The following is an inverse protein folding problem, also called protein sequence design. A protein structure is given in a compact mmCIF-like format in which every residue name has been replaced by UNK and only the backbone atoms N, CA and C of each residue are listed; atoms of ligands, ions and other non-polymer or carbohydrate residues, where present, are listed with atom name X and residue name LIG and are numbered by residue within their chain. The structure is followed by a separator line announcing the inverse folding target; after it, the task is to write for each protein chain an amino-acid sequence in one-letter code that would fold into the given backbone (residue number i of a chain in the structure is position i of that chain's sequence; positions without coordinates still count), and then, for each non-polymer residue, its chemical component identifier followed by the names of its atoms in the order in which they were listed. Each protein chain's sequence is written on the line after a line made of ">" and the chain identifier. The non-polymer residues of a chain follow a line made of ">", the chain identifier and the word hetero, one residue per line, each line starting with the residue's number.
data_IF_900688392895
#
_entry.id   IF_900688392895
#
_cell.length_a   1.000
_cell.length_b   1.000
_cell.length_c   1.000
_cell.angle_alpha   90.00
_cell.angle_beta   90.00
_cell.angle_gamma   90.00
#
_symmetry.space_group_name_H-M   'P 1'
#
loop_
_entity.id
_entity.type
_entity.pdbx_description
1 polymer ?
#
# COMPACT_ATOMS: atom_id res chain seq x y z
N UNK A 1 -7.91 35.59 -11.77
CA UNK A 1 -6.49 34.90 -11.86
C UNK A 1 -7.21 34.01 -10.50
N UNK A 2 -7.70 32.86 -10.75
CA UNK A 2 -7.90 32.18 -9.37
C UNK A 2 -7.40 31.32 -9.46
N UNK A 3 -6.40 31.32 -7.95
CA UNK A 3 -5.10 30.67 -7.39
C UNK A 3 -5.60 29.16 -7.08
N UNK A 4 -4.85 28.37 -8.13
CA UNK A 4 -5.10 27.31 -8.48
C UNK A 4 -4.29 26.07 -7.75
N UNK A 5 -3.31 26.88 -6.74
CA UNK A 5 -2.34 26.50 -6.42
C UNK A 5 -2.46 25.52 -5.01
N UNK A 6 -3.91 26.11 -4.47
CA UNK A 6 -4.45 25.54 -3.00
C UNK A 6 -4.44 23.67 -3.15
N UNK A 7 -5.67 23.80 -4.18
CA UNK A 7 -6.04 22.06 -4.52
C UNK A 7 -4.53 21.18 -4.67
N UNK A 8 -3.14 21.69 -5.45
CA UNK A 8 -2.30 20.75 -5.23
C UNK A 8 -1.59 20.53 -3.77
N UNK A 9 -1.79 21.77 -3.42
CA UNK A 9 -0.79 21.93 -1.83
C UNK A 9 -1.44 21.01 -1.13
N UNK A 10 -3.00 20.81 -1.19
CA UNK A 10 -3.55 20.24 -0.40
C UNK A 10 -3.53 18.96 -0.14
N UNK A 11 -3.44 18.21 -1.61
CA UNK A 11 -2.98 17.00 -1.72
C UNK A 11 -1.45 16.13 -1.67
N UNK A 12 -0.80 17.44 -1.92
CA UNK A 12 0.68 16.69 -1.76
C UNK A 12 0.76 16.67 -0.39
N UNK A 13 -0.28 17.26 0.47
CA UNK A 13 0.09 17.11 2.24
C UNK A 13 -0.65 15.98 2.56
N UNK A 14 -1.55 15.74 1.82
CA UNK A 14 -2.66 14.47 1.96
C UNK A 14 -1.72 13.28 1.92
N UNK A 15 -0.81 13.37 0.72
CA UNK A 15 0.21 11.97 0.56
C UNK A 15 1.31 12.14 1.51
N UNK A 16 2.10 13.02 2.01
CA UNK A 16 2.62 13.40 2.70
C UNK A 16 2.18 13.09 4.14
N UNK A 17 1.05 12.96 4.64
CA UNK A 17 0.45 12.77 5.94
C UNK A 17 0.35 11.15 5.60
N UNK A 18 0.04 10.72 4.81
CA UNK A 18 -0.53 9.36 4.64
C UNK A 18 0.89 8.44 4.63
N UNK A 19 1.84 8.65 3.87
CA UNK A 19 3.35 7.76 4.20
C UNK A 19 3.87 8.54 5.81
N UNK A 20 3.82 9.62 5.84
CA UNK A 20 4.41 9.68 7.29
C UNK A 20 3.46 8.99 8.55
N UNK A 21 2.62 8.51 8.80
CA UNK A 21 1.12 7.23 8.89
C UNK A 21 2.24 6.50 8.96
N UNK A 22 2.01 6.07 7.83
CA UNK A 22 2.53 4.46 7.46
C UNK A 22 4.71 4.49 7.69
N UNK A 23 5.06 5.49 8.25
CA UNK A 23 6.65 5.58 8.86
C UNK A 23 6.34 5.12 9.97
N UNK A 24 5.44 5.68 11.17
CA UNK A 24 5.13 5.25 12.44
C UNK A 24 4.64 4.03 12.45
N UNK A 25 3.83 3.38 11.45
CA UNK A 25 2.90 2.18 11.39
C UNK A 25 1.69 2.47 12.52
N UNK A 26 0.86 4.03 11.81
CA UNK A 26 -0.08 4.46 12.36
C UNK A 26 -1.37 3.91 11.34
N UNK A 27 -1.95 2.23 11.44
CA UNK A 27 -2.74 2.26 9.87
C UNK A 27 -3.91 2.86 9.99
N UNK A 28 -4.80 3.61 11.52
CA UNK A 28 -5.67 4.14 11.53
C UNK A 28 -5.94 5.68 10.80
N UNK A 29 -4.28 6.55 11.17
CA UNK A 29 -4.48 7.45 10.29
C UNK A 29 -3.99 7.59 9.18
N UNK A 30 -3.78 6.40 8.88
CA UNK A 30 -3.45 6.15 7.34
C UNK A 30 -4.95 5.92 6.38
N UNK A 31 -6.02 4.96 7.36
CA UNK A 31 -7.06 4.91 6.81
C UNK A 31 -7.67 6.38 6.61
N UNK A 32 -7.48 6.99 7.54
CA UNK A 32 -8.38 8.74 7.84
C UNK A 32 -7.58 9.51 5.94
N UNK A 33 -7.07 8.92 5.26
CA UNK A 33 -6.53 9.46 4.08
C UNK A 33 -7.38 8.86 2.98
N UNK A 34 -8.19 7.59 3.03
CA UNK A 34 -9.41 7.50 2.17
C UNK A 34 -10.31 8.18 1.88
N UNK A 35 -10.86 8.16 0.91
CA UNK A 35 -12.57 8.32 0.71
C UNK A 35 -13.03 6.95 1.09
N UNK A 36 -14.36 6.98 1.66
CA UNK A 36 -15.51 5.65 1.49
C UNK A 36 -15.46 4.64 0.74
N UNK A 37 -15.58 5.23 -0.44
CA UNK A 37 -15.35 4.66 -1.86
C UNK A 37 -14.29 3.95 -2.58
N UNK A 38 -12.84 4.12 -1.66
CA UNK A 38 -11.51 4.13 -2.32
C UNK A 38 -11.37 2.90 -3.18
N UNK A 39 -10.42 3.22 -4.27
CA UNK A 39 -10.02 1.62 -4.63
C UNK A 39 -8.19 1.46 -4.67
N UNK A 40 -7.85 0.42 -4.31
CA UNK A 40 -6.51 -0.01 -4.26
C UNK A 40 -6.03 -1.56 -5.04
N UNK A 41 -5.18 -0.86 -5.55
CA UNK A 41 -4.25 -2.32 -6.50
C UNK A 41 -2.92 -2.42 -6.57
N UNK A 42 -2.40 -3.32 -6.28
CA UNK A 42 -0.99 -3.11 -6.32
C UNK A 42 -0.46 -4.53 -6.59
N UNK A 43 0.95 -5.30 -7.06
CA UNK A 43 0.55 -7.05 -7.68
C UNK A 43 0.42 -8.19 -6.78
N UNK A 44 0.40 -8.14 -5.35
CA UNK A 44 -0.26 -8.75 -4.49
C UNK A 44 -1.99 -8.29 -4.27
N UNK A 45 -2.06 -7.04 -3.98
CA UNK A 45 -3.55 -7.06 -3.44
C UNK A 45 -4.44 -6.02 -4.89
N UNK A 46 -5.44 -7.33 -5.43
CA UNK A 46 -5.88 -6.49 -6.58
C UNK A 46 -7.60 -6.04 -6.44
N UNK A 47 -7.63 -5.03 -6.87
CA UNK A 47 -8.82 -4.37 -6.59
C UNK A 47 -9.73 -4.46 -5.06
N UNK A 48 -9.31 -3.86 -4.37
CA UNK A 48 -9.47 -3.50 -2.99
C UNK A 48 -10.54 -2.54 -3.20
N UNK A 49 -11.61 -2.87 -2.27
CA UNK A 49 -12.51 -1.85 -2.25
C UNK A 49 -12.93 -1.20 -0.75
N UNK A 50 -13.35 -0.13 -0.57
CA UNK A 50 -13.82 0.59 0.59
C UNK A 50 -13.09 0.20 1.47
N UNK A 51 -13.83 -0.24 2.98
CA UNK A 51 -13.20 -0.84 3.99
C UNK A 51 -12.04 -1.76 3.89
N UNK A 52 -12.03 -2.38 2.72
CA UNK A 52 -10.71 -3.60 2.31
C UNK A 52 -9.55 -2.97 2.00
N UNK A 53 -9.23 -1.62 1.93
CA UNK A 53 -8.29 -0.62 1.49
C UNK A 53 -7.55 -0.51 3.05
N UNK A 54 -8.48 0.13 3.96
CA UNK A 54 -8.25 0.93 5.06
C UNK A 54 -7.65 -0.53 6.18
N UNK A 55 -8.32 -2.01 6.12
CA UNK A 55 -7.95 -3.06 6.62
C UNK A 55 -7.05 -3.52 6.16
N UNK A 56 -6.20 -3.82 5.22
CA UNK A 56 -4.95 -3.54 4.05
C UNK A 56 -4.14 -3.34 4.64
N UNK A 57 -4.18 -1.74 4.97
CA UNK A 57 -3.22 -1.23 5.69
C UNK A 57 -3.17 -1.52 7.02
N UNK A 58 -4.17 -1.33 8.09
CA UNK A 58 -3.76 -1.63 9.38
C UNK A 58 -3.57 -3.19 9.80
N UNK A 59 -3.90 -4.47 8.39
CA UNK A 59 -2.95 -5.46 8.64
C UNK A 59 -1.60 -5.19 8.62
N UNK A 60 -0.98 -4.58 7.56
CA UNK A 60 0.35 -4.49 7.39
C UNK A 60 0.99 -4.20 7.99
N UNK A 61 0.45 -2.63 8.65
CA UNK A 61 1.15 -1.98 9.89
C UNK A 61 1.20 -2.63 11.05
N UNK A 62 0.13 -3.49 11.47
CA UNK A 62 0.03 -4.52 12.75
C UNK A 62 0.77 -5.60 12.51
N UNK A 63 1.44 -6.11 11.38
CA UNK A 63 2.40 -7.06 11.45
C UNK A 63 3.60 -6.76 10.85
N UNK A 64 4.12 -5.76 10.48
CA UNK A 64 4.83 -5.01 10.06
C UNK A 64 6.10 -4.87 11.29
N UNK A 65 6.86 -5.45 12.48
CA UNK A 65 7.32 -5.03 13.47
C UNK A 65 8.70 -4.00 12.94
N UNK A 66 9.35 -4.52 11.84
CA UNK A 66 10.76 -3.94 11.87
C UNK A 66 10.55 -3.21 10.56
N UNK A 67 9.52 -2.84 10.18
CA UNK A 67 9.35 -2.02 8.71
C UNK A 67 10.08 -0.37 9.06
N UNK A 68 10.84 0.28 8.13
CA UNK A 68 11.49 1.18 7.95
C UNK A 68 10.98 1.37 6.34
N UNK A 69 10.40 2.94 6.58
CA UNK A 69 9.51 3.48 5.62
C UNK A 69 10.18 4.94 4.92
N UNK A 70 10.64 5.50 3.86
CA UNK A 70 10.94 6.30 3.22
C UNK A 70 10.64 6.90 2.20
N UNK A 71 9.65 8.19 1.69
CA UNK A 71 9.23 8.77 0.39
C UNK A 71 9.85 9.52 0.06
N UNK A 72 9.56 10.19 -1.20
CA UNK A 72 10.11 11.18 -2.20
C UNK A 72 9.11 11.17 -2.94
N UNK A 73 9.58 12.86 -3.99
CA UNK A 73 9.06 12.91 -5.60
C UNK A 73 7.21 12.95 -5.15
N UNK A 74 6.69 13.45 -4.05
CA UNK A 74 5.52 13.95 -4.08
C UNK A 74 5.30 14.71 -4.82
N UNK A 75 4.20 14.78 -5.73
CA UNK A 75 3.87 15.15 -6.90
C UNK A 75 2.55 15.31 -6.71
N UNK A 76 1.33 16.24 -6.87
CA UNK A 76 -0.30 16.42 -6.98
C UNK A 76 -0.09 17.60 -8.10
N UNK A 77 -1.69 17.23 -8.20
CA UNK A 77 -2.78 18.10 -9.36
C UNK A 77 -3.95 18.39 -8.30
N UNK A 78 -4.95 19.34 -8.68
CA UNK A 78 -6.60 18.97 -8.07
C UNK A 78 -7.04 17.92 -8.42
N UNK A 79 -6.69 16.82 -9.14
CA UNK A 79 -7.21 14.95 -9.19
C UNK A 79 -6.38 14.17 -9.34
N UNK A 80 -4.98 14.26 -9.12
CA UNK A 80 -3.92 12.95 -9.37
C UNK A 80 -3.00 13.51 -8.35
N UNK A 81 -2.48 12.49 -8.16
CA UNK A 81 -1.01 12.87 -7.70
C UNK A 81 0.04 11.26 -7.49
N UNK A 82 1.39 11.33 -7.60
CA UNK A 82 2.50 10.23 -7.49
C UNK A 82 3.45 10.82 -6.79
N UNK A 83 4.13 9.59 -6.29
CA UNK A 83 4.94 9.30 -5.16
C UNK A 83 6.17 8.42 -5.24
N UNK A 84 7.16 8.24 -4.84
CA UNK A 84 7.77 6.92 -4.78
C UNK A 84 8.28 6.59 -2.87
N UNK A 85 8.23 5.18 -2.89
CA UNK A 85 8.21 4.81 -1.25
C UNK A 85 9.67 3.72 -1.49
N UNK A 86 9.71 3.68 -0.42
CA UNK A 86 10.71 2.11 -0.36
C UNK A 86 10.39 1.71 1.49
N UNK A 87 10.29 0.85 1.03
CA UNK A 87 10.33 -0.16 2.46
C UNK A 87 11.87 -1.33 2.78
N UNK A 88 11.84 -1.80 4.03
CA UNK A 88 12.60 -2.61 4.24
C UNK A 88 11.70 -3.17 5.74
N UNK A 89 11.49 -4.50 5.41
CA UNK A 89 11.12 -5.45 6.05
C UNK A 89 11.31 -7.03 6.47
N UNK A 90 10.79 -7.47 7.15
CA UNK A 90 10.98 -8.84 7.38
C UNK A 90 9.96 -9.49 6.46
N UNK A 91 9.88 -10.02 5.85
CA UNK A 91 9.00 -10.85 5.17
C UNK A 91 8.39 -12.16 6.29
N UNK A 92 7.15 -12.13 7.42
CA UNK A 92 6.68 -12.66 7.91
C UNK A 92 6.46 -14.54 7.68
N UNK A 93 6.01 -14.92 6.57
CA UNK A 93 6.23 -16.08 5.97
C UNK A 93 7.61 -17.18 6.13
N UNK A 94 8.56 -15.98 5.69
CA UNK A 94 9.89 -16.38 5.46
C UNK A 94 11.45 -16.29 6.11
N UNK A 95 10.60 -15.06 7.14
CA UNK A 95 11.32 -14.38 8.18
C UNK A 95 13.13 -14.11 7.36
N UNK A 96 12.67 -13.23 5.80
CA UNK A 96 13.43 -12.96 5.03
C UNK A 96 13.73 -11.62 5.02
N UNK A 97 14.37 -10.83 4.85
CA UNK A 97 14.54 -9.39 5.04
C UNK A 97 14.36 -8.65 2.88
N UNK A 98 13.15 -7.75 2.88
CA UNK A 98 12.86 -7.16 1.51
C UNK A 98 12.96 -5.92 1.62
N UNK A 99 13.95 -5.75 0.68
CA UNK A 99 13.69 -3.80 0.06
C UNK A 99 12.51 -3.68 -0.71
N UNK A 100 11.37 -3.21 -0.98
CA UNK A 100 10.86 -2.79 -1.79
C UNK A 100 10.65 -1.45 -2.54
N UNK A 101 10.80 -1.07 -3.62
CA UNK A 101 10.46 0.14 -3.93
C UNK A 101 9.45 0.00 -4.80
N UNK A 102 9.04 1.74 -4.73
CA UNK A 102 7.52 1.12 -5.30
C UNK A 102 7.12 2.66 -5.60
N UNK A 103 6.30 2.43 -6.60
CA UNK A 103 6.14 4.19 -7.69
C UNK A 103 4.35 3.98 -7.14
N UNK A 104 3.91 5.18 -6.67
CA UNK A 104 2.14 5.04 -5.91
C UNK A 104 1.66 6.00 -7.08
N UNK A 105 0.53 6.12 -7.46
CA UNK A 105 -0.29 6.93 -8.50
C UNK A 105 -1.88 7.15 -7.66
N UNK A 106 -2.59 8.40 -7.46
CA UNK A 106 -3.40 8.35 -6.61
C UNK A 106 -4.31 9.79 -7.47
N UNK A 107 -6.14 8.96 -7.26
CA UNK A 107 -6.78 9.87 -7.82
C UNK A 107 -7.48 10.40 -6.40
N UNK A 108 -7.50 12.03 -6.38
CA UNK A 108 -8.30 12.71 -5.60
C UNK A 108 -9.67 12.97 -5.33
N UNK A 109 -10.73 12.93 -4.70
CA UNK A 109 -11.64 13.27 -4.43
C UNK A 109 -12.40 13.53 -3.04
N UNK A 110 -13.20 15.01 -2.75
CA UNK A 110 -13.46 15.39 -1.90
C UNK A 110 -12.06 15.93 -0.58
N UNK A 111 -11.35 15.81 -1.09
CA UNK A 111 -9.82 16.02 0.08
C UNK A 111 -9.28 14.86 0.16
N UNK A 112 -9.19 13.43 -0.25
CA UNK A 112 -9.53 12.27 0.44
C UNK A 112 -9.26 11.44 -0.85
N UNK A 113 -7.88 10.36 -0.74
CA UNK A 113 -7.65 9.30 -2.08
C UNK A 113 -8.90 8.52 -2.15
N UNK A 114 -9.39 8.57 -3.50
CA UNK A 114 -10.79 7.90 -4.25
C UNK A 114 -9.93 6.88 -4.73
N UNK A 115 -8.66 6.46 -5.66
CA UNK A 115 -7.72 5.33 -6.19
C UNK A 115 -6.09 5.55 -5.79
N UNK A 116 -5.89 4.55 -5.54
CA UNK A 116 -4.49 4.38 -5.17
C UNK A 116 -3.88 3.03 -5.62
N UNK A 117 -2.73 3.40 -6.66
CA UNK A 117 -2.00 2.30 -6.98
C UNK A 117 -0.69 2.24 -7.10
N UNK A 118 -0.46 1.14 -6.72
CA UNK A 118 1.23 0.98 -6.38
C UNK A 118 1.68 -0.10 -7.27
N UNK A 119 3.27 0.45 -7.88
CA UNK A 119 3.52 -0.50 -8.92
C UNK A 119 4.79 -0.55 -8.16
N UNK A 120 5.49 -2.21 -8.13
CA UNK A 120 6.58 -2.60 -7.76
C UNK A 120 7.05 -3.89 -8.93
N UNK A 121 8.32 -4.27 -9.13
CA UNK A 121 9.00 -5.29 -9.58
C UNK A 121 8.42 -6.57 -8.63
N UNK A 122 7.62 -7.27 -9.23
CA UNK A 122 7.00 -8.79 -8.34
C UNK A 122 8.33 -9.81 -8.36
N UNK A 123 8.95 -9.94 -9.42
CA UNK A 123 9.66 -10.78 -9.25
C UNK A 123 11.01 -10.50 -8.64
N UNK A 124 11.67 -9.30 -8.47
CA UNK A 124 12.56 -9.05 -7.54
C UNK A 124 12.05 -8.67 -6.25
N UNK A 125 11.05 -8.61 -6.22
CA UNK A 125 10.43 -8.91 -5.14
C UNK A 125 10.16 -10.14 -3.99
N UNK A 126 9.47 -11.11 -5.26
CA UNK A 126 9.75 -12.96 -4.98
C UNK A 126 10.81 -13.50 -4.50
N UNK A 127 11.95 -12.80 -5.31
CA UNK A 127 13.22 -13.14 -5.37
C UNK A 127 13.87 -12.75 -3.58
N UNK A 128 13.25 -12.02 -3.15
CA UNK A 128 13.80 -11.81 -1.93
C UNK A 128 13.17 -12.39 -0.76
N UNK A 129 11.74 -11.85 -0.81
CA UNK A 129 10.86 -12.68 -0.12
C UNK A 129 10.68 -14.66 0.00
N UNK A 130 10.85 -14.78 -1.15
CA UNK A 130 10.82 -16.57 -1.04
C UNK A 130 11.88 -17.14 -1.11
N UNK A 131 13.10 -16.71 -1.86
CA UNK A 131 14.12 -17.07 -1.76
C UNK A 131 14.42 -17.65 -3.59
N UNK A 132 15.06 -19.18 -3.24
CA UNK A 132 15.35 -19.68 -4.29
C UNK A 132 14.00 -20.04 -5.36
N UNK A 133 12.52 -20.11 -4.32
CA UNK A 133 11.34 -20.52 -5.15
C UNK A 133 10.91 -19.02 -5.78
N UNK A 134 10.78 -17.80 -5.48
CA UNK A 134 11.26 -16.68 -6.03
C UNK A 134 11.85 -16.51 -7.38
N UNK A 135 13.12 -16.62 -7.02
CA UNK A 135 13.73 -16.32 -8.02
C UNK A 135 13.37 -17.69 -9.48
N UNK A 136 13.01 -18.67 -9.30
CA UNK A 136 12.71 -20.16 -10.00
C UNK A 136 11.28 -19.31 -11.36
N UNK A 137 10.76 -19.16 -10.21
CA UNK A 137 8.85 -18.90 -10.35
C UNK A 137 8.31 -17.74 -10.15
N UNK A 138 9.13 -16.68 -9.68
CA UNK A 138 8.16 -15.21 -9.46
C UNK A 138 8.10 -13.83 -11.00
N UNK A 139 8.65 -14.68 -11.86
CA UNK A 139 8.23 -14.50 -13.23
C UNK A 139 6.27 -14.68 -13.67
N UNK A 140 6.46 -15.84 -13.19
CA UNK A 140 5.47 -16.70 -13.56
C UNK A 140 4.24 -15.86 -13.34
N UNK A 141 2.91 -16.26 -13.85
CA UNK A 141 1.62 -15.55 -13.78
C UNK A 141 1.30 -16.89 -12.20
N UNK A 142 1.32 -18.14 -12.67
CA UNK A 142 1.02 -18.70 -11.18
C UNK A 142 1.39 -18.82 -9.70
N UNK A 143 2.62 -18.38 -9.43
CA UNK A 143 3.25 -17.64 -8.38
C UNK A 143 2.81 -16.71 -8.02
N UNK A 144 2.72 -15.49 -8.71
CA UNK A 144 1.79 -14.36 -8.74
C UNK A 144 0.24 -14.11 -8.25
N UNK A 145 -0.51 -15.49 -8.79
CA UNK A 145 -2.01 -15.50 -8.68
C UNK A 145 -2.01 -15.93 -7.30
N UNK A 146 -1.54 -17.36 -6.82
CA UNK A 146 -0.87 -17.68 -5.35
C UNK A 146 -0.62 -16.87 -4.43
N UNK A 147 0.31 -15.73 -4.51
CA UNK A 147 0.34 -14.66 -3.67
C UNK A 147 -0.95 -13.55 -3.60
N UNK A 148 -1.64 -13.20 -4.45
CA UNK A 148 -2.80 -12.65 -4.72
C UNK A 148 -3.70 -13.41 -3.80
N UNK A 149 -3.92 -14.86 -4.08
CA UNK A 149 -4.85 -15.87 -3.63
C UNK A 149 -4.47 -15.30 -1.99
N UNK A 150 -3.41 -15.92 -1.25
CA UNK A 150 -3.01 -15.91 0.16
C UNK A 150 -3.09 -14.61 0.77
N UNK A 151 -2.32 -13.39 0.05
CA UNK A 151 -3.14 -11.99 0.52
C UNK A 151 -4.59 -12.00 0.73
N UNK A 152 -5.48 -12.23 -0.21
CA UNK A 152 -6.51 -11.70 -0.14
C UNK A 152 -7.19 -12.45 1.10
N UNK A 153 -6.77 -13.60 1.11
CA UNK A 153 -7.53 -15.02 2.63
C UNK A 153 -6.57 -14.09 3.74
N UNK A 154 -5.61 -13.40 3.70
CA UNK A 154 -5.27 -13.03 4.69
C UNK A 154 -5.67 -11.76 4.86
N UNK A 155 -6.28 -11.01 4.64
CA UNK A 155 -7.10 -10.00 4.65
C UNK A 155 -8.25 -9.93 5.29
N UNK A 156 -9.19 -11.21 4.07
CA UNK A 156 -10.62 -11.38 4.88
C UNK A 156 -10.35 -11.97 6.31
N UNK A 157 -9.23 -13.19 6.72
CA UNK A 157 -9.49 -13.30 8.28
C UNK A 157 -9.30 -12.23 9.30
N UNK A 158 -8.31 -11.14 8.49
CA UNK A 158 -7.96 -10.04 9.68
C UNK A 158 -9.27 -8.90 9.85
N UNK A 159 -10.13 -8.93 9.28
CA UNK A 159 -11.27 -8.15 8.83
C UNK A 159 -12.72 -8.94 9.99
N UNK A 160 -12.43 -9.93 9.23
CA UNK A 160 -13.36 -11.44 9.95
C UNK A 160 -12.47 -11.09 11.82
N UNK A 161 -11.69 -11.12 12.25
CA UNK A 161 -11.03 -11.18 13.57
C UNK A 161 -11.53 -9.54 14.20
N UNK A 162 -11.06 -8.45 13.65
CA UNK A 162 -11.45 -7.15 13.79
C UNK A 162 -13.09 -7.19 14.06
N UNK A 163 -13.86 -7.18 13.22
CA UNK A 163 -15.17 -7.29 13.49
C UNK A 163 -16.17 -7.84 14.59
N UNK A 164 -14.79 -9.54 15.22
CA UNK A 164 -15.24 -9.61 16.40
C UNK A 164 -14.49 -9.42 17.58
N UNK A 165 -13.86 -8.25 17.44
CA UNK A 165 -13.41 -7.63 19.01
C UNK A 165 -15.05 -6.47 19.19
N UNK A 166 -14.35 -6.88 20.40
CA UNK A 166 -15.31 -5.85 21.51
C UNK A 166 -15.22 -4.43 21.18
#
# INVERSE_FOLDING_TARGET
>A
MTDSTVPSDANCALITRFYSAFAVRDGTAMSACYHPNARFSDPAFVDLRGPEVSAMWRMLTSRSKDLTLTFSDVEASAERGSAKWRALYTFGATGRKVENRISAAFVFKDGLILEHSDLFDFWRWAQQALGPMGLALGWSGFLRRKVQKQARANLAAFMAKEAKAP
#
